data_IF_013051146276
#
_entry.id   IF_013051146276
#
_cell.length_a   1.000
_cell.length_b   1.000
_cell.length_c   1.000
_cell.angle_alpha   90.00
_cell.angle_beta   90.00
_cell.angle_gamma   90.00
#
_symmetry.space_group_name_H-M   'P 1'
#
loop_
_entity.id
_entity.type
_entity.pdbx_description
1 polymer ?
2 non-polymer ?
3 non-polymer ?
4 non-polymer ?
5 water ?
#
# COMPACT_ATOMS: atom_id res chain seq x y z
N UNK A 11 -22.67 -5.67 24.18
CA UNK A 11 -21.52 -5.33 25.01
C UNK A 11 -20.22 -5.57 24.27
N UNK A 12 -20.29 -6.37 23.20
CA UNK A 12 -19.13 -6.68 22.38
C UNK A 12 -19.37 -6.19 20.96
N UNK A 13 -18.49 -5.31 20.49
CA UNK A 13 -18.63 -4.71 19.17
C UNK A 13 -17.29 -4.09 18.77
N UNK A 14 -16.72 -4.57 17.67
CA UNK A 14 -15.40 -4.13 17.22
C UNK A 14 -15.57 -3.11 16.10
N UNK A 15 -14.82 -2.01 16.19
CA UNK A 15 -14.80 -0.99 15.14
C UNK A 15 -13.41 -1.01 14.51
N UNK A 16 -13.38 -1.12 13.18
CA UNK A 16 -12.14 -1.15 12.42
C UNK A 16 -12.03 0.13 11.61
N UNK A 17 -11.01 0.93 11.92
CA UNK A 17 -10.76 2.18 11.20
C UNK A 17 -9.73 1.88 10.11
N UNK A 18 -10.20 1.77 8.87
CA UNK A 18 -9.31 1.49 7.76
C UNK A 18 -9.68 0.22 7.01
N UNK A 19 -9.99 0.34 5.73
CA UNK A 19 -10.39 -0.81 4.93
C UNK A 19 -9.34 -1.24 3.94
N UNK A 20 -8.07 -1.21 4.34
CA UNK A 20 -6.98 -1.69 3.53
C UNK A 20 -6.80 -3.19 3.68
N UNK A 21 -5.60 -3.65 3.33
CA UNK A 21 -5.30 -5.07 3.39
C UNK A 21 -5.51 -5.62 4.80
N UNK A 22 -4.99 -4.90 5.80
CA UNK A 22 -5.22 -5.32 7.18
C UNK A 22 -6.68 -5.17 7.58
N UNK A 23 -7.32 -4.09 7.13
CA UNK A 23 -8.69 -3.83 7.56
C UNK A 23 -9.68 -4.86 7.06
N UNK A 24 -9.63 -5.15 5.75
CA UNK A 24 -10.57 -6.13 5.21
C UNK A 24 -10.27 -7.52 5.73
N UNK A 25 -9.01 -7.81 6.08
CA UNK A 25 -8.68 -9.11 6.65
C UNK A 25 -9.31 -9.27 8.03
N UNK A 26 -9.28 -8.21 8.85
CA UNK A 26 -9.94 -8.27 10.14
C UNK A 26 -11.46 -8.33 9.98
N UNK A 27 -12.01 -7.54 9.05
CA UNK A 27 -13.45 -7.51 8.87
C UNK A 27 -13.98 -8.80 8.24
N UNK A 28 -13.21 -9.38 7.31
CA UNK A 28 -13.62 -10.65 6.71
C UNK A 28 -13.67 -11.76 7.75
N UNK A 29 -12.77 -11.72 8.72
CA UNK A 29 -12.74 -12.75 9.77
C UNK A 29 -13.95 -12.63 10.69
N UNK A 30 -14.21 -11.42 11.18
CA UNK A 30 -15.30 -11.24 12.15
C UNK A 30 -16.66 -11.50 11.52
N UNK A 31 -16.84 -11.10 10.25
CA UNK A 31 -18.10 -11.38 9.57
C UNK A 31 -18.34 -12.87 9.44
N UNK A 32 -17.29 -13.63 9.10
CA UNK A 32 -17.42 -15.08 9.03
C UNK A 32 -17.72 -15.68 10.40
N UNK A 33 -17.24 -15.04 11.48
CA UNK A 33 -17.56 -15.46 12.84
C UNK A 33 -18.88 -14.92 13.33
N UNK A 34 -19.54 -14.04 12.55
CA UNK A 34 -20.78 -13.39 12.93
C UNK A 34 -20.63 -12.56 14.22
N UNK A 35 -19.42 -12.08 14.47
CA UNK A 35 -19.16 -11.18 15.59
C UNK A 35 -19.63 -9.79 15.20
N UNK A 36 -20.33 -9.07 16.07
CA UNK A 36 -20.77 -7.71 15.72
C UNK A 36 -19.57 -6.80 15.55
N UNK A 37 -19.43 -6.25 14.34
CA UNK A 37 -18.31 -5.36 14.04
C UNK A 37 -18.78 -4.27 13.09
N UNK A 38 -17.92 -3.27 12.91
CA UNK A 38 -18.19 -2.15 12.02
C UNK A 38 -16.90 -1.79 11.30
N UNK A 39 -16.89 -1.93 9.99
CA UNK A 39 -15.76 -1.52 9.16
C UNK A 39 -16.02 -0.13 8.63
N UNK A 40 -15.04 0.76 8.79
CA UNK A 40 -15.16 2.16 8.39
C UNK A 40 -13.99 2.49 7.48
N UNK A 41 -14.31 3.04 6.30
CA UNK A 41 -13.31 3.53 5.36
C UNK A 41 -13.87 4.78 4.71
N UNK A 42 -12.99 5.75 4.45
CA UNK A 42 -13.45 6.98 3.80
C UNK A 42 -13.88 6.73 2.37
N UNK A 43 -13.53 5.59 1.79
CA UNK A 43 -13.88 5.24 0.42
C UNK A 43 -14.90 4.12 0.41
N UNK A 44 -15.56 3.93 -0.73
CA UNK A 44 -16.56 2.88 -0.89
C UNK A 44 -15.97 1.58 -1.43
N UNK A 45 -14.68 1.58 -1.78
CA UNK A 45 -14.06 0.41 -2.38
C UNK A 45 -12.67 0.21 -1.79
N UNK A 46 -12.32 -1.05 -1.55
CA UNK A 46 -10.97 -1.39 -1.15
C UNK A 46 -10.05 -1.31 -2.37
N UNK A 47 -8.87 -0.73 -2.17
CA UNK A 47 -7.90 -0.55 -3.24
C UNK A 47 -6.78 -1.57 -3.11
N UNK A 48 -6.67 -2.47 -4.09
CA UNK A 48 -5.57 -3.43 -4.16
C UNK A 48 -4.35 -2.72 -4.76
N UNK A 49 -3.76 -1.83 -3.96
CA UNK A 49 -2.70 -0.95 -4.46
C UNK A 49 -1.44 -1.70 -4.84
N UNK A 50 -1.31 -2.97 -4.43
CA UNK A 50 -0.20 -3.81 -4.89
C UNK A 50 -0.19 -3.93 -6.41
N UNK A 51 -1.35 -3.79 -7.04
CA UNK A 51 -1.45 -3.83 -8.50
C UNK A 51 -1.64 -2.46 -9.12
N UNK A 52 -1.43 -1.38 -8.36
CA UNK A 52 -1.74 -0.05 -8.87
C UNK A 52 -0.80 0.38 -9.99
N UNK A 53 0.45 -0.09 -9.96
CA UNK A 53 1.40 0.28 -11.02
C UNK A 53 1.06 -0.42 -12.33
N UNK A 54 0.64 -1.69 -12.26
CA UNK A 54 0.14 -2.35 -13.45
C UNK A 54 -1.11 -1.67 -13.97
N UNK A 55 -1.97 -1.20 -13.07
CA UNK A 55 -3.17 -0.48 -13.48
C UNK A 55 -2.85 0.87 -14.12
N UNK A 56 -1.62 1.36 -13.97
CA UNK A 56 -1.20 2.60 -14.61
C UNK A 56 -0.64 2.36 -16.00
N UNK A 57 -0.60 1.10 -16.46
CA UNK A 57 0.08 0.78 -17.71
C UNK A 57 -0.74 -0.14 -18.61
N UNK A 58 -1.77 -0.82 -18.10
CA UNK A 58 -2.56 -1.77 -18.87
C UNK A 58 -3.99 -1.25 -18.96
N UNK A 59 -4.45 -1.00 -20.19
CA UNK A 59 -5.84 -0.58 -20.39
C UNK A 59 -6.81 -1.62 -19.84
N UNK A 60 -7.83 -1.14 -19.13
CA UNK A 60 -8.89 -2.00 -18.64
C UNK A 60 -8.53 -2.80 -17.40
N UNK A 61 -7.36 -2.61 -16.83
CA UNK A 61 -6.96 -3.40 -15.67
C UNK A 61 -7.37 -2.78 -14.35
N UNK A 62 -7.53 -1.46 -14.29
CA UNK A 62 -7.82 -0.79 -13.02
C UNK A 62 -9.11 -1.30 -12.38
N UNK A 63 -10.08 -1.72 -13.19
CA UNK A 63 -11.35 -2.18 -12.64
C UNK A 63 -11.19 -3.45 -11.80
N UNK A 64 -10.06 -4.14 -11.92
CA UNK A 64 -9.80 -5.32 -11.11
C UNK A 64 -9.08 -4.99 -9.81
N UNK A 65 -8.84 -3.70 -9.51
CA UNK A 65 -8.12 -3.31 -8.31
C UNK A 65 -8.98 -2.56 -7.30
N UNK A 66 -10.29 -2.45 -7.56
CA UNK A 66 -11.21 -1.81 -6.63
C UNK A 66 -12.36 -2.77 -6.32
N UNK A 67 -12.60 -3.01 -5.04
CA UNK A 67 -13.62 -3.95 -4.58
C UNK A 67 -14.56 -3.21 -3.65
N UNK A 68 -15.84 -3.17 -4.02
CA UNK A 68 -16.81 -2.43 -3.21
C UNK A 68 -16.97 -3.07 -1.84
N UNK A 69 -16.93 -2.25 -0.79
CA UNK A 69 -17.06 -2.75 0.56
C UNK A 69 -18.47 -3.29 0.83
N UNK A 70 -19.50 -2.56 0.37
CA UNK A 70 -20.87 -2.89 0.74
C UNK A 70 -21.32 -4.22 0.18
N UNK A 71 -20.83 -4.60 -1.01
CA UNK A 71 -21.19 -5.90 -1.57
C UNK A 71 -20.76 -7.02 -0.64
N UNK A 72 -19.62 -6.85 0.02
CA UNK A 72 -19.08 -7.86 0.91
C UNK A 72 -19.67 -7.77 2.32
N UNK A 73 -19.61 -6.59 2.93
CA UNK A 73 -19.93 -6.43 4.35
C UNK A 73 -21.32 -5.85 4.60
N UNK A 74 -22.01 -5.38 3.57
CA UNK A 74 -23.40 -4.95 3.67
C UNK A 74 -23.61 -3.92 4.78
N UNK A 75 -24.46 -4.24 5.75
CA UNK A 75 -24.77 -3.33 6.84
C UNK A 75 -23.67 -3.25 7.89
N UNK A 76 -22.58 -4.00 7.73
CA UNK A 76 -21.45 -3.95 8.65
C UNK A 76 -20.33 -3.05 8.15
N UNK A 77 -20.55 -2.32 7.06
CA UNK A 77 -19.59 -1.36 6.55
C UNK A 77 -20.17 0.04 6.58
N UNK A 78 -19.32 1.03 6.84
CA UNK A 78 -19.78 2.43 6.92
C UNK A 78 -18.75 3.33 6.22
N UNK A 79 -19.10 3.92 5.08
CA UNK A 79 -18.21 4.84 4.37
C UNK A 79 -18.24 6.18 5.10
N UNK A 80 -17.12 6.55 5.70
CA UNK A 80 -17.04 7.78 6.44
C UNK A 80 -15.60 8.14 6.76
N UNK A 81 -15.38 9.42 7.02
CA UNK A 81 -14.07 9.94 7.37
C UNK A 81 -13.95 10.00 8.89
N UNK A 82 -13.04 9.20 9.45
CA UNK A 82 -12.82 9.23 10.89
C UNK A 82 -12.03 10.49 11.22
N UNK A 83 -12.65 11.41 11.97
CA UNK A 83 -12.02 12.67 12.32
C UNK A 83 -11.47 12.68 13.74
N UNK A 84 -11.70 11.62 14.51
CA UNK A 84 -11.18 11.55 15.86
C UNK A 84 -11.71 10.30 16.54
N UNK A 85 -11.13 10.02 17.70
CA UNK A 85 -11.49 8.86 18.51
C UNK A 85 -11.71 9.34 19.93
N UNK A 86 -12.90 9.09 20.47
CA UNK A 86 -13.22 9.47 21.85
C UNK A 86 -12.88 8.29 22.76
N UNK A 87 -11.75 8.40 23.46
CA UNK A 87 -11.29 7.28 24.28
C UNK A 87 -12.13 7.13 25.54
N UNK A 88 -12.52 8.23 26.16
CA UNK A 88 -13.28 8.15 27.42
C UNK A 88 -14.61 7.44 27.20
N UNK A 89 -15.39 7.88 26.22
CA UNK A 89 -16.67 7.26 25.91
C UNK A 89 -16.54 6.07 24.97
N UNK A 90 -15.32 5.74 24.53
CA UNK A 90 -15.07 4.61 23.63
C UNK A 90 -15.90 4.74 22.35
N UNK A 91 -15.67 5.84 21.62
CA UNK A 91 -16.43 6.13 20.42
C UNK A 91 -15.48 6.60 19.33
N UNK A 92 -15.76 6.17 18.09
CA UNK A 92 -15.06 6.63 16.91
C UNK A 92 -15.88 7.74 16.28
N UNK A 93 -15.26 8.89 16.05
CA UNK A 93 -15.96 10.09 15.61
C UNK A 93 -15.83 10.25 14.10
N UNK A 94 -16.97 10.34 13.41
CA UNK A 94 -17.00 10.40 11.97
C UNK A 94 -17.36 11.81 11.49
N UNK A 95 -16.86 12.17 10.32
CA UNK A 95 -17.28 13.39 9.66
C UNK A 95 -18.77 13.28 9.29
N UNK A 96 -19.55 14.27 9.70
CA UNK A 96 -20.98 14.22 9.55
C UNK A 96 -21.75 13.98 10.83
N UNK A 97 -21.05 13.75 11.95
CA UNK A 97 -21.67 13.61 13.24
C UNK A 97 -21.77 12.18 13.75
N UNK A 98 -21.79 11.19 12.85
CA UNK A 98 -21.89 9.80 13.28
C UNK A 98 -20.79 9.46 14.27
N UNK A 99 -21.16 8.71 15.30
CA UNK A 99 -20.21 8.30 16.33
C UNK A 99 -20.48 6.84 16.67
N UNK A 100 -19.44 6.02 16.59
CA UNK A 100 -19.60 4.58 16.66
C UNK A 100 -19.03 4.04 17.97
N UNK A 101 -19.85 3.45 18.82
CA UNK A 101 -19.32 2.84 20.04
C UNK A 101 -18.61 1.53 19.74
N UNK A 102 -17.56 1.27 20.51
CA UNK A 102 -16.78 0.05 20.33
C UNK A 102 -16.46 -0.59 21.67
N UNK A 103 -16.47 -1.92 21.70
CA UNK A 103 -15.86 -2.65 22.80
C UNK A 103 -14.36 -2.77 22.58
N UNK A 104 -13.94 -3.00 21.34
CA UNK A 104 -12.55 -3.07 20.96
C UNK A 104 -12.36 -2.31 19.65
N UNK A 105 -11.15 -1.75 19.48
CA UNK A 105 -10.85 -0.89 18.34
C UNK A 105 -9.60 -1.39 17.64
N UNK A 106 -9.68 -1.53 16.32
CA UNK A 106 -8.53 -1.87 15.48
C UNK A 106 -8.23 -0.68 14.59
N UNK A 107 -7.01 -0.15 14.70
CA UNK A 107 -6.55 0.95 13.87
C UNK A 107 -5.76 0.38 12.70
N UNK A 108 -6.28 0.55 11.49
CA UNK A 108 -5.68 0.02 10.27
C UNK A 108 -5.67 1.09 9.19
N UNK A 109 -5.18 2.27 9.55
CA UNK A 109 -5.28 3.46 8.70
C UNK A 109 -4.27 3.51 7.57
N UNK A 110 -3.23 2.67 7.61
CA UNK A 110 -2.33 2.55 6.48
C UNK A 110 -1.48 3.79 6.25
N UNK A 111 -1.19 4.05 4.98
CA UNK A 111 -0.30 5.12 4.58
C UNK A 111 -0.84 5.83 3.35
N UNK A 112 -0.32 7.04 3.12
CA UNK A 112 -0.62 7.82 1.93
C UNK A 112 0.65 8.00 1.12
N UNK A 113 0.48 8.35 -0.16
CA UNK A 113 1.59 8.57 -1.04
C UNK A 113 1.15 9.18 -2.35
N UNK A 114 2.12 9.53 -3.21
CA UNK A 114 1.77 10.13 -4.49
C UNK A 114 1.06 9.15 -5.40
N UNK A 115 0.05 9.66 -6.11
CA UNK A 115 -0.57 8.92 -7.19
C UNK A 115 0.48 8.63 -8.25
N UNK A 116 0.45 7.45 -8.91
CA UNK A 116 -0.57 6.39 -8.88
C UNK A 116 -0.34 5.26 -7.88
N UNK A 117 0.81 5.26 -7.19
CA UNK A 117 1.10 4.17 -6.27
C UNK A 117 0.08 4.04 -5.15
N UNK A 118 -0.58 5.14 -4.79
CA UNK A 118 -1.58 5.14 -3.74
C UNK A 118 -2.78 5.97 -4.19
N UNK A 119 -3.95 5.65 -3.65
CA UNK A 119 -5.18 6.38 -3.94
C UNK A 119 -5.98 6.49 -2.65
N UNK A 120 -6.00 7.67 -2.05
CA UNK A 120 -6.65 7.89 -0.75
C UNK A 120 -7.58 9.10 -0.82
N UNK A 121 -8.37 9.18 -1.87
CA UNK A 121 -9.35 10.24 -2.02
C UNK A 121 -10.75 9.65 -1.95
N UNK A 122 -11.67 10.41 -1.34
CA UNK A 122 -13.07 10.01 -1.29
C UNK A 122 -13.69 10.33 -2.64
N UNK A 123 -14.06 9.30 -3.38
CA UNK A 123 -14.65 9.48 -4.71
C UNK A 123 -15.44 8.23 -5.05
N UNK A 124 -16.06 8.24 -6.23
CA UNK A 124 -16.79 7.07 -6.71
C UNK A 124 -15.82 6.05 -7.28
N UNK A 125 -16.17 4.78 -7.14
CA UNK A 125 -15.35 3.72 -7.72
C UNK A 125 -15.15 3.94 -9.21
N UNK A 126 -16.20 4.44 -9.89
CA UNK A 126 -16.08 4.78 -11.30
C UNK A 126 -15.03 5.85 -11.54
N UNK A 127 -15.02 6.89 -10.70
CA UNK A 127 -14.02 7.94 -10.85
C UNK A 127 -12.62 7.42 -10.55
N UNK A 128 -12.49 6.63 -9.48
CA UNK A 128 -11.19 6.06 -9.13
C UNK A 128 -10.62 5.23 -10.30
N UNK A 129 -11.46 4.36 -10.87
CA UNK A 129 -11.02 3.56 -12.02
C UNK A 129 -10.61 4.47 -13.17
N UNK A 130 -11.42 5.50 -13.46
CA UNK A 130 -11.13 6.41 -14.55
C UNK A 130 -9.80 7.14 -14.35
N UNK A 131 -9.44 7.42 -13.09
CA UNK A 131 -8.19 8.10 -12.82
C UNK A 131 -7.00 7.27 -13.29
N UNK A 132 -7.10 5.94 -13.17
CA UNK A 132 -6.01 5.08 -13.63
C UNK A 132 -6.04 4.90 -15.14
N UNK A 133 -7.23 4.83 -15.73
CA UNK A 133 -7.33 4.77 -17.19
C UNK A 133 -6.72 6.02 -17.81
N UNK A 134 -6.97 7.19 -17.22
CA UNK A 134 -6.31 8.41 -17.66
C UNK A 134 -4.79 8.28 -17.54
N UNK A 135 -4.31 7.69 -16.44
CA UNK A 135 -2.88 7.47 -16.28
C UNK A 135 -2.31 6.59 -17.40
N UNK A 136 -3.06 5.55 -17.78
CA UNK A 136 -2.60 4.68 -18.85
C UNK A 136 -2.44 5.46 -20.15
N UNK A 137 -3.40 6.33 -20.45
CA UNK A 137 -3.33 7.14 -21.66
C UNK A 137 -2.14 8.09 -21.62
N UNK A 138 -1.81 8.62 -20.45
CA UNK A 138 -0.64 9.48 -20.32
C UNK A 138 0.63 8.70 -20.62
N UNK A 139 0.74 7.49 -20.06
CA UNK A 139 1.89 6.64 -20.34
C UNK A 139 1.99 6.35 -21.82
N UNK A 140 0.89 5.89 -22.42
CA UNK A 140 0.89 5.52 -23.83
C UNK A 140 1.29 6.68 -24.73
N UNK A 141 0.92 7.90 -24.37
CA UNK A 141 1.24 9.05 -25.21
C UNK A 141 2.72 9.43 -25.11
N UNK A 142 3.38 9.09 -24.00
CA UNK A 142 4.71 9.59 -23.71
C UNK A 142 5.77 8.63 -24.26
N UNK A 143 6.56 9.12 -25.20
CA UNK A 143 7.73 8.38 -25.66
C UNK A 143 8.86 8.41 -24.64
N UNK A 144 8.97 9.50 -23.88
CA UNK A 144 10.00 9.66 -22.87
C UNK A 144 9.35 9.79 -21.50
N UNK A 145 9.73 8.92 -20.57
CA UNK A 145 9.13 8.86 -19.24
C UNK A 145 10.22 8.87 -18.19
N UNK A 146 10.03 9.67 -17.15
CA UNK A 146 10.94 9.72 -16.01
C UNK A 146 10.18 9.21 -14.79
N UNK A 147 10.82 8.31 -14.04
CA UNK A 147 10.30 7.83 -12.75
C UNK A 147 11.24 8.33 -11.66
N UNK A 148 10.67 8.99 -10.65
CA UNK A 148 11.45 9.57 -9.56
C UNK A 148 11.28 8.67 -8.33
N UNK A 149 12.40 8.20 -7.79
CA UNK A 149 12.38 7.32 -6.64
C UNK A 149 12.66 5.88 -7.01
N UNK A 150 13.84 5.39 -6.64
CA UNK A 150 14.26 4.05 -7.00
C UNK A 150 14.08 3.05 -5.87
N UNK A 151 13.06 3.26 -5.05
CA UNK A 151 12.68 2.28 -4.05
C UNK A 151 11.97 1.09 -4.66
N UNK A 152 11.43 0.24 -3.79
CA UNK A 152 10.71 -0.94 -4.26
C UNK A 152 9.54 -0.60 -5.16
N UNK A 153 9.01 0.62 -5.09
CA UNK A 153 7.87 1.03 -5.90
C UNK A 153 8.31 1.50 -7.30
N UNK A 154 9.17 2.52 -7.36
CA UNK A 154 9.58 3.05 -8.66
C UNK A 154 10.36 2.04 -9.47
N UNK A 155 11.07 1.16 -8.79
CA UNK A 155 11.73 0.04 -9.46
C UNK A 155 10.73 -0.82 -10.20
N UNK A 156 9.55 -1.04 -9.61
CA UNK A 156 8.51 -1.80 -10.32
C UNK A 156 7.82 -0.94 -11.37
N UNK A 157 7.62 0.35 -11.08
CA UNK A 157 6.99 1.25 -12.03
C UNK A 157 7.78 1.30 -13.34
N UNK A 158 9.10 1.45 -13.24
CA UNK A 158 9.94 1.46 -14.42
C UNK A 158 9.86 0.14 -15.18
N UNK A 159 9.86 -0.98 -14.45
CA UNK A 159 9.79 -2.28 -15.11
C UNK A 159 8.46 -2.46 -15.84
N UNK A 160 7.35 -2.05 -15.21
CA UNK A 160 6.04 -2.22 -15.83
C UNK A 160 5.95 -1.46 -17.15
N UNK A 161 6.40 -0.20 -17.16
CA UNK A 161 6.33 0.59 -18.39
C UNK A 161 7.17 -0.05 -19.48
N UNK A 162 8.44 -0.36 -19.17
CA UNK A 162 9.34 -0.90 -20.18
C UNK A 162 8.91 -2.28 -20.65
N UNK A 163 8.22 -3.04 -19.81
CA UNK A 163 7.74 -4.36 -20.22
C UNK A 163 6.56 -4.24 -21.18
N UNK A 164 5.59 -3.38 -20.82
CA UNK A 164 4.43 -3.20 -21.67
C UNK A 164 4.74 -2.38 -22.91
N UNK A 165 5.74 -1.50 -22.83
CA UNK A 165 6.10 -0.62 -23.95
C UNK A 165 7.62 -0.59 -24.09
N UNK A 166 8.20 -1.63 -24.67
CA UNK A 166 9.67 -1.64 -24.86
C UNK A 166 10.17 -0.50 -25.72
N UNK A 167 9.32 0.07 -26.58
CA UNK A 167 9.75 1.14 -27.47
C UNK A 167 10.01 2.44 -26.73
N UNK A 168 9.47 2.60 -25.52
CA UNK A 168 9.58 3.86 -24.79
C UNK A 168 10.93 3.98 -24.09
N UNK A 169 11.41 5.22 -23.96
CA UNK A 169 12.66 5.51 -23.28
C UNK A 169 12.33 5.86 -21.83
N UNK A 170 12.69 4.97 -20.90
CA UNK A 170 12.32 5.09 -19.50
C UNK A 170 13.58 5.33 -18.67
N UNK A 171 13.56 6.41 -17.89
CA UNK A 171 14.69 6.78 -17.04
C UNK A 171 14.24 6.79 -15.58
N UNK A 172 14.93 6.03 -14.74
CA UNK A 172 14.66 5.95 -13.31
C UNK A 172 15.74 6.74 -12.57
N UNK A 173 15.32 7.72 -11.78
CA UNK A 173 16.23 8.60 -11.05
C UNK A 173 16.10 8.28 -9.56
N UNK A 174 17.21 7.91 -8.93
CA UNK A 174 17.23 7.45 -7.55
C UNK A 174 18.30 8.20 -6.77
N UNK A 175 17.94 8.66 -5.57
CA UNK A 175 18.86 9.43 -4.75
C UNK A 175 19.93 8.58 -4.06
N UNK A 176 19.87 7.26 -4.16
CA UNK A 176 20.83 6.40 -3.49
C UNK A 176 21.68 5.65 -4.50
N UNK A 177 22.70 4.96 -4.00
CA UNK A 177 23.60 4.19 -4.85
C UNK A 177 23.01 2.84 -5.22
N UNK A 178 22.09 2.30 -4.43
CA UNK A 178 21.47 1.01 -4.68
C UNK A 178 19.94 1.16 -4.64
N UNK A 179 19.26 0.27 -5.34
CA UNK A 179 17.81 0.32 -5.50
C UNK A 179 17.11 -0.56 -4.45
N UNK A 180 15.81 -0.32 -4.31
CA UNK A 180 14.92 -1.09 -3.43
C UNK A 180 15.32 -0.97 -1.97
N UNK A 181 14.61 -1.68 -1.10
CA UNK A 181 14.78 -1.50 0.34
C UNK A 181 16.18 -1.92 0.78
N UNK A 182 16.72 -1.20 1.77
CA UNK A 182 18.04 -1.53 2.30
C UNK A 182 18.03 -2.82 3.09
N UNK A 183 16.86 -3.26 3.55
CA UNK A 183 16.74 -4.51 4.31
C UNK A 183 16.84 -5.76 3.42
N UNK A 184 16.92 -5.60 2.11
CA UNK A 184 16.98 -6.73 1.21
C UNK A 184 18.41 -7.26 1.10
N UNK A 185 18.52 -8.52 0.68
CA UNK A 185 19.82 -9.11 0.42
C UNK A 185 20.55 -8.30 -0.66
N UNK A 186 21.85 -8.10 -0.53
CA UNK A 186 22.60 -7.41 -1.60
C UNK A 186 22.43 -8.06 -2.96
N UNK A 187 22.31 -9.39 -3.00
CA UNK A 187 22.11 -10.08 -4.28
C UNK A 187 20.81 -9.66 -4.93
N UNK A 188 19.75 -9.51 -4.14
CA UNK A 188 18.45 -9.12 -4.67
C UNK A 188 18.50 -7.69 -5.22
N UNK A 189 19.07 -6.77 -4.44
CA UNK A 189 19.14 -5.38 -4.87
C UNK A 189 20.01 -5.23 -6.12
N UNK A 190 21.08 -6.03 -6.22
CA UNK A 190 21.94 -5.97 -7.40
C UNK A 190 21.22 -6.53 -8.62
N UNK A 191 20.43 -7.59 -8.45
CA UNK A 191 19.72 -8.17 -9.57
C UNK A 191 18.58 -7.28 -10.05
N UNK A 192 17.94 -6.56 -9.13
CA UNK A 192 16.95 -5.56 -9.54
C UNK A 192 17.59 -4.57 -10.50
N UNK A 193 18.79 -4.07 -10.14
CA UNK A 193 19.53 -3.18 -11.02
C UNK A 193 19.84 -3.85 -12.35
N UNK A 194 20.31 -5.10 -12.31
CA UNK A 194 20.68 -5.81 -13.54
C UNK A 194 19.47 -6.06 -14.42
N UNK A 195 18.35 -6.49 -13.82
CA UNK A 195 17.14 -6.74 -14.60
C UNK A 195 16.69 -5.47 -15.30
N UNK A 196 16.69 -4.35 -14.58
CA UNK A 196 16.30 -3.07 -15.19
C UNK A 196 17.24 -2.70 -16.33
N UNK A 197 18.55 -2.92 -16.14
CA UNK A 197 19.50 -2.62 -17.21
C UNK A 197 19.30 -3.52 -18.41
N UNK A 198 19.08 -4.82 -18.18
CA UNK A 198 18.85 -5.74 -19.29
C UNK A 198 17.57 -5.38 -20.05
N UNK A 199 16.58 -4.81 -19.35
CA UNK A 199 15.34 -4.40 -20.00
C UNK A 199 15.48 -3.11 -20.79
N UNK A 200 16.57 -2.37 -20.61
CA UNK A 200 16.79 -1.13 -21.33
C UNK A 200 16.46 0.13 -20.56
N UNK A 201 16.22 0.03 -19.25
CA UNK A 201 15.89 1.21 -18.44
C UNK A 201 17.16 2.01 -18.19
N UNK A 202 17.07 3.32 -18.40
CA UNK A 202 18.15 4.22 -18.04
C UNK A 202 18.12 4.47 -16.53
N UNK A 203 19.27 4.37 -15.89
CA UNK A 203 19.36 4.53 -14.45
C UNK A 203 20.21 5.75 -14.12
N UNK A 204 19.70 6.59 -13.22
CA UNK A 204 20.44 7.75 -12.69
C UNK A 204 20.51 7.56 -11.18
N UNK A 205 21.57 6.92 -10.71
CA UNK A 205 21.72 6.61 -9.30
C UNK A 205 22.50 7.72 -8.59
N UNK A 206 22.26 7.82 -7.27
CA UNK A 206 22.90 8.83 -6.43
C UNK A 206 22.60 10.24 -6.91
N UNK A 207 21.38 10.45 -7.41
CA UNK A 207 20.97 11.76 -7.90
C UNK A 207 19.55 12.04 -7.45
N UNK A 208 19.34 13.19 -6.83
CA UNK A 208 18.04 13.61 -6.32
C UNK A 208 17.43 14.63 -7.25
N UNK A 209 16.20 14.38 -7.70
CA UNK A 209 15.51 15.36 -8.53
C UNK A 209 15.27 16.60 -7.69
N UNK A 210 15.73 17.75 -8.19
CA UNK A 210 15.80 18.98 -7.40
C UNK A 210 14.69 19.97 -7.71
N UNK A 211 13.95 19.81 -8.80
CA UNK A 211 12.94 20.79 -9.19
C UNK A 211 11.54 20.16 -9.20
N UNK A 212 11.26 19.33 -8.18
CA UNK A 212 10.00 18.57 -8.17
C UNK A 212 8.79 19.48 -8.07
N UNK A 213 8.84 20.48 -7.19
CA UNK A 213 7.66 21.29 -6.91
C UNK A 213 7.18 22.11 -8.10
N UNK A 214 7.97 22.22 -9.16
CA UNK A 214 7.57 22.95 -10.36
C UNK A 214 7.15 22.03 -11.49
N UNK A 215 7.22 20.71 -11.30
CA UNK A 215 6.96 19.84 -12.45
C UNK A 215 5.48 19.49 -12.54
N UNK A 216 4.94 19.44 -13.76
CA UNK A 216 3.62 18.81 -13.95
C UNK A 216 3.73 17.31 -13.78
N UNK A 217 2.77 16.74 -13.05
CA UNK A 217 2.83 15.34 -12.65
C UNK A 217 1.76 14.52 -13.34
N UNK A 218 2.11 13.28 -13.71
CA UNK A 218 1.17 12.30 -14.25
C UNK A 218 0.46 12.81 -15.50
N UNK A 219 1.14 13.66 -16.26
CA UNK A 219 0.53 14.31 -17.42
C UNK A 219 1.53 14.39 -18.55
N UNK A 220 1.13 13.98 -19.74
CA UNK A 220 1.96 14.15 -20.92
C UNK A 220 2.20 15.63 -21.20
N UNK A 221 3.45 15.96 -21.50
CA UNK A 221 3.82 17.29 -21.97
C UNK A 221 4.78 17.13 -23.13
N UNK A 222 4.76 18.11 -24.04
CA UNK A 222 5.68 18.09 -25.17
C UNK A 222 7.13 18.10 -24.71
N UNK A 223 7.42 18.79 -23.61
CA UNK A 223 8.79 18.91 -23.12
C UNK A 223 8.76 19.27 -21.65
N UNK A 224 9.28 18.38 -20.81
CA UNK A 224 9.47 18.65 -19.39
C UNK A 224 10.96 18.59 -19.08
N UNK A 225 11.44 19.55 -18.31
CA UNK A 225 12.84 19.68 -17.95
C UNK A 225 13.03 19.19 -16.52
N UNK A 226 13.62 18.00 -16.36
CA UNK A 226 13.86 17.41 -15.05
C UNK A 226 15.30 17.68 -14.65
N UNK A 227 15.49 18.17 -13.42
CA UNK A 227 16.80 18.57 -12.92
C UNK A 227 17.16 17.75 -11.69
N UNK A 228 18.47 17.50 -11.52
CA UNK A 228 18.97 16.78 -10.35
C UNK A 228 20.00 17.63 -9.61
N UNK A 229 20.27 17.24 -8.37
CA UNK A 229 21.21 17.98 -7.53
C UNK A 229 22.65 17.84 -8.00
N UNK A 230 22.93 16.96 -8.96
CA UNK A 230 24.26 16.83 -9.52
C UNK A 230 24.43 17.62 -10.81
N UNK A 231 23.43 18.42 -11.20
CA UNK A 231 23.50 19.19 -12.42
C UNK A 231 22.93 18.51 -13.64
N UNK A 232 22.54 17.24 -13.54
CA UNK A 232 21.97 16.55 -14.69
C UNK A 232 20.60 17.12 -15.05
N UNK A 233 20.30 17.11 -16.34
CA UNK A 233 19.04 17.62 -16.85
C UNK A 233 18.49 16.62 -17.85
N UNK A 234 17.27 16.12 -17.59
CA UNK A 234 16.68 15.05 -18.38
C UNK A 234 15.39 15.57 -19.00
N UNK A 235 15.34 15.59 -20.33
CA UNK A 235 14.12 15.95 -21.03
C UNK A 235 13.18 14.75 -21.08
N UNK A 236 11.90 15.01 -20.83
CA UNK A 236 10.92 13.93 -20.74
C UNK A 236 9.55 14.45 -21.16
N UNK A 237 8.64 13.50 -21.43
CA UNK A 237 7.24 13.82 -21.68
C UNK A 237 6.36 13.61 -20.47
N UNK A 238 6.80 12.82 -19.48
CA UNK A 238 5.95 12.43 -18.37
C UNK A 238 6.80 12.24 -17.13
N UNK A 239 6.28 12.68 -15.99
CA UNK A 239 6.94 12.55 -14.71
C UNK A 239 6.04 11.77 -13.77
N UNK A 240 6.56 10.69 -13.19
CA UNK A 240 5.85 9.83 -12.25
C UNK A 240 6.64 9.80 -10.95
N UNK A 241 5.95 9.97 -9.82
CA UNK A 241 6.59 10.02 -8.51
C UNK A 241 6.40 8.70 -7.77
N UNK A 242 7.51 8.08 -7.40
CA UNK A 242 7.53 6.95 -6.46
C UNK A 242 8.51 7.27 -5.34
N UNK A 243 8.27 8.42 -4.70
CA UNK A 243 9.21 9.06 -3.80
C UNK A 243 9.01 8.69 -2.33
N UNK A 244 8.05 7.82 -2.02
CA UNK A 244 7.86 7.32 -0.68
C UNK A 244 6.46 7.59 -0.15
N UNK A 245 6.21 7.06 1.04
CA UNK A 245 4.89 7.10 1.65
C UNK A 245 5.00 7.79 3.02
N UNK A 246 3.83 8.11 3.58
CA UNK A 246 3.72 8.71 4.90
C UNK A 246 2.61 7.99 5.64
N UNK A 247 2.83 7.72 6.93
CA UNK A 247 1.81 7.07 7.75
C UNK A 247 0.60 7.97 7.87
N UNK A 248 -0.59 7.40 7.68
CA UNK A 248 -1.84 8.15 7.77
C UNK A 248 -2.33 8.12 9.21
N UNK A 249 -1.98 9.14 9.97
CA UNK A 249 -2.37 9.23 11.37
C UNK A 249 -3.54 10.17 11.60
N UNK A 250 -4.26 10.55 10.53
CA UNK A 250 -5.30 11.57 10.65
C UNK A 250 -6.41 11.14 11.61
N UNK A 251 -6.69 9.84 11.69
CA UNK A 251 -7.80 9.38 12.52
C UNK A 251 -7.48 9.38 14.01
N UNK A 252 -6.22 9.15 14.38
CA UNK A 252 -5.87 8.90 15.77
C UNK A 252 -4.80 9.83 16.32
N UNK A 253 -4.24 10.73 15.50
CA UNK A 253 -3.10 11.55 15.93
C UNK A 253 -3.41 12.31 17.22
N UNK A 254 -4.61 12.86 17.33
CA UNK A 254 -4.95 13.65 18.51
C UNK A 254 -5.14 12.75 19.73
N UNK A 255 -5.88 11.66 19.58
CA UNK A 255 -6.23 10.83 20.73
C UNK A 255 -5.04 10.05 21.27
N UNK A 256 -4.14 9.60 20.39
CA UNK A 256 -3.01 8.76 20.78
C UNK A 256 -1.68 9.50 20.63
N UNK A 257 -1.68 10.80 20.93
CA UNK A 257 -0.53 11.65 20.65
C UNK A 257 0.73 11.13 21.34
N UNK A 258 0.62 10.77 22.62
CA UNK A 258 1.80 10.41 23.40
C UNK A 258 2.40 9.07 22.98
N UNK A 259 1.64 8.22 22.30
CA UNK A 259 2.07 6.86 21.98
C UNK A 259 2.46 6.70 20.52
N UNK A 260 2.66 7.79 19.80
CA UNK A 260 3.06 7.73 18.41
C UNK A 260 4.58 7.62 18.29
N UNK A 261 5.01 6.87 17.27
CA UNK A 261 6.42 6.86 16.89
C UNK A 261 6.73 8.14 16.11
N UNK A 262 8.00 8.31 15.75
CA UNK A 262 8.40 9.51 15.01
C UNK A 262 7.75 9.57 13.63
N UNK A 263 7.40 8.41 13.07
CA UNK A 263 6.78 8.35 11.74
C UNK A 263 5.28 8.61 11.76
N UNK A 264 4.66 8.68 12.94
CA UNK A 264 3.22 8.72 13.04
C UNK A 264 2.58 7.38 13.30
N UNK A 265 3.34 6.30 13.21
CA UNK A 265 2.83 4.97 13.53
C UNK A 265 2.65 4.80 15.03
N UNK A 266 1.80 3.86 15.41
CA UNK A 266 1.47 3.63 16.81
C UNK A 266 2.38 2.56 17.42
N UNK A 267 2.96 2.88 18.57
CA UNK A 267 3.77 1.91 19.30
C UNK A 267 2.87 0.79 19.84
N UNK A 268 3.36 -0.44 19.74
CA UNK A 268 2.59 -1.63 20.11
C UNK A 268 3.50 -2.63 20.81
N UNK A 269 2.87 -3.52 21.57
CA UNK A 269 3.56 -4.68 22.11
C UNK A 269 3.52 -5.82 21.09
N UNK A 270 4.00 -7.00 21.49
CA UNK A 270 4.02 -8.13 20.57
C UNK A 270 2.61 -8.62 20.24
N UNK A 271 1.65 -8.38 21.13
CA UNK A 271 0.26 -8.72 20.85
C UNK A 271 -0.43 -7.69 19.97
N UNK A 272 0.31 -6.71 19.46
CA UNK A 272 -0.17 -5.61 18.63
C UNK A 272 -1.20 -4.74 19.35
N UNK A 273 -1.32 -4.87 20.66
CA UNK A 273 -2.09 -3.91 21.44
C UNK A 273 -1.35 -2.58 21.47
N UNK A 274 -2.06 -1.49 21.16
CA UNK A 274 -1.46 -0.18 21.24
C UNK A 274 -1.02 0.09 22.67
N UNK A 275 0.17 0.66 22.83
CA UNK A 275 0.77 0.87 24.14
C UNK A 275 -0.20 1.59 25.07
N UNK A 276 -0.25 1.12 26.31
CA UNK A 276 -1.15 1.70 27.30
C UNK A 276 -2.60 1.31 27.15
N UNK A 277 -2.93 0.38 26.26
CA UNK A 277 -4.30 -0.04 26.05
C UNK A 277 -4.36 -1.55 25.91
N UNK A 278 -5.51 -2.13 26.26
CA UNK A 278 -5.75 -3.55 26.10
C UNK A 278 -6.79 -3.88 25.04
N UNK A 279 -7.68 -2.95 24.72
CA UNK A 279 -8.75 -3.18 23.76
C UNK A 279 -8.55 -2.37 22.48
N UNK A 280 -7.38 -1.80 22.26
CA UNK A 280 -7.06 -1.05 21.04
C UNK A 280 -5.86 -1.70 20.39
N UNK A 281 -5.99 -1.99 19.09
CA UNK A 281 -4.95 -2.67 18.32
C UNK A 281 -4.56 -1.83 17.12
N UNK A 282 -3.31 -1.96 16.69
CA UNK A 282 -2.82 -1.34 15.48
C UNK A 282 -2.24 -2.41 14.57
N UNK A 283 -2.62 -2.38 13.29
CA UNK A 283 -2.19 -3.37 12.32
C UNK A 283 -1.77 -2.66 11.04
N UNK A 284 -0.88 -3.30 10.29
CA UNK A 284 -0.49 -2.78 8.98
C UNK A 284 0.55 -1.68 9.05
N UNK A 285 0.53 -0.81 8.04
CA UNK A 285 1.51 0.26 7.94
C UNK A 285 1.47 1.19 9.15
N UNK A 286 0.29 1.44 9.71
CA UNK A 286 0.16 2.38 10.83
C UNK A 286 0.62 1.79 12.15
N UNK A 287 0.97 0.51 12.20
CA UNK A 287 1.56 -0.08 13.39
C UNK A 287 3.07 0.12 13.35
N UNK A 288 3.65 0.46 14.49
CA UNK A 288 5.09 0.70 14.59
C UNK A 288 5.84 -0.61 14.81
N UNK A 289 5.72 -1.51 13.85
CA UNK A 289 6.56 -2.71 13.81
C UNK A 289 7.79 -2.38 12.97
N UNK A 290 8.85 -3.14 13.20
CA UNK A 290 10.13 -2.86 12.58
C UNK A 290 10.27 -3.47 11.19
N UNK A 291 9.25 -4.17 10.71
CA UNK A 291 9.32 -4.82 9.42
C UNK A 291 8.91 -3.84 8.32
N UNK A 292 9.31 -4.11 7.07
CA UNK A 292 8.91 -3.23 5.97
C UNK A 292 7.40 -3.18 5.79
N UNK A 293 6.91 -2.02 5.38
CA UNK A 293 5.47 -1.83 5.18
C UNK A 293 4.99 -2.73 4.06
N UNK A 294 4.25 -3.79 4.39
CA UNK A 294 3.82 -4.75 3.40
C UNK A 294 2.35 -5.10 3.60
N UNK A 295 1.62 -5.17 2.49
CA UNK A 295 0.24 -5.63 2.52
C UNK A 295 0.13 -7.03 3.09
N UNK A 296 1.09 -7.89 2.75
CA UNK A 296 1.08 -9.26 3.26
C UNK A 296 1.20 -9.29 4.77
N UNK A 297 2.06 -8.43 5.33
CA UNK A 297 2.22 -8.39 6.78
C UNK A 297 0.99 -7.80 7.46
N UNK A 298 0.29 -6.89 6.79
CA UNK A 298 -0.94 -6.33 7.36
C UNK A 298 -1.99 -7.41 7.57
N UNK A 299 -2.04 -8.41 6.68
CA UNK A 299 -2.97 -9.51 6.88
C UNK A 299 -2.58 -10.38 8.07
N UNK A 300 -1.29 -10.62 8.26
CA UNK A 300 -0.84 -11.38 9.43
C UNK A 300 -1.14 -10.63 10.71
N UNK A 301 -0.93 -9.31 10.72
CA UNK A 301 -1.29 -8.52 11.89
C UNK A 301 -2.77 -8.63 12.18
N UNK A 302 -3.61 -8.66 11.13
CA UNK A 302 -5.05 -8.75 11.33
C UNK A 302 -5.44 -10.07 11.97
N UNK A 303 -4.83 -11.18 11.53
CA UNK A 303 -5.10 -12.48 12.14
C UNK A 303 -4.82 -12.43 13.63
N UNK A 304 -3.72 -11.81 14.03
CA UNK A 304 -3.38 -11.77 15.45
C UNK A 304 -4.34 -10.86 16.19
N UNK A 305 -4.73 -9.74 15.56
CA UNK A 305 -5.61 -8.78 16.21
C UNK A 305 -6.99 -9.36 16.50
N UNK A 306 -7.63 -9.95 15.48
CA UNK A 306 -8.97 -10.49 15.67
C UNK A 306 -8.95 -11.65 16.66
N UNK A 307 -7.88 -12.46 16.60
CA UNK A 307 -7.75 -13.56 17.55
C UNK A 307 -7.60 -13.06 18.98
N UNK A 308 -6.77 -12.04 19.19
CA UNK A 308 -6.55 -11.53 20.54
C UNK A 308 -7.77 -10.83 21.10
N UNK A 309 -8.62 -10.24 20.23
CA UNK A 309 -9.90 -9.73 20.69
C UNK A 309 -10.79 -10.88 21.15
N UNK A 310 -10.92 -11.91 20.33
CA UNK A 310 -11.70 -13.10 20.72
C UNK A 310 -11.04 -13.78 21.92
N UNK A 311 -9.71 -13.79 21.96
CA UNK A 311 -9.01 -14.42 23.07
C UNK A 311 -9.15 -13.62 24.36
N UNK A 312 -9.12 -12.29 24.26
CA UNK A 312 -9.31 -11.46 25.45
C UNK A 312 -10.72 -11.61 26.00
N UNK A 313 -11.71 -11.79 25.11
CA UNK A 313 -13.08 -12.00 25.55
C UNK A 313 -13.24 -13.37 26.18
N UNK A 314 -12.78 -14.41 25.49
CA UNK A 314 -12.87 -15.78 25.98
C UNK A 314 -11.91 -16.08 27.14
N UNK A 315 -11.17 -15.07 27.64
CA UNK A 315 -10.18 -15.18 28.72
C UNK A 315 -9.02 -16.10 28.38
N UNK A 316 -8.79 -16.37 27.10
CA UNK A 316 -7.80 -17.34 26.64
C UNK A 316 -6.44 -16.67 26.45
N UNK A 317 -5.39 -17.44 26.18
CA UNK A 317 -4.08 -16.83 25.93
C UNK A 317 -4.06 -15.97 24.67
N UNK A 318 -3.03 -15.13 24.58
CA UNK A 318 -2.89 -14.17 23.50
C UNK A 318 -1.71 -14.54 22.61
N UNK A 319 -1.91 -14.44 21.30
CA UNK A 319 -0.85 -14.69 20.35
C UNK A 319 0.09 -13.49 20.27
N UNK A 320 1.27 -13.73 19.71
CA UNK A 320 2.31 -12.72 19.60
C UNK A 320 2.84 -12.67 18.18
N UNK A 321 3.38 -11.51 17.80
CA UNK A 321 3.93 -11.30 16.47
C UNK A 321 5.45 -11.47 16.55
N UNK A 322 5.94 -12.60 16.05
CA UNK A 322 7.35 -12.89 15.99
C UNK A 322 7.79 -12.91 14.53
N UNK A 323 8.42 -11.84 14.03
CA UNK A 323 8.72 -11.76 12.60
C UNK A 323 9.95 -12.60 12.25
N UNK A 324 9.76 -13.56 11.34
CA UNK A 324 10.85 -14.38 10.85
C UNK A 324 11.73 -13.61 9.87
N UNK A 325 12.56 -14.37 9.16
CA UNK A 325 13.42 -13.76 8.15
C UNK A 325 12.58 -13.14 7.04
N UNK A 326 13.09 -12.07 6.45
CA UNK A 326 12.29 -11.23 5.57
C UNK A 326 11.99 -11.92 4.25
N UNK A 327 10.70 -12.00 3.92
CA UNK A 327 10.23 -12.44 2.61
C UNK A 327 9.71 -11.24 1.85
N UNK A 328 10.24 -11.02 0.64
CA UNK A 328 9.99 -9.78 -0.09
C UNK A 328 10.17 -10.06 -1.58
N UNK A 329 9.13 -9.83 -2.38
CA UNK A 329 9.14 -10.17 -3.79
C UNK A 329 8.98 -8.90 -4.62
N UNK A 330 9.87 -8.73 -5.61
CA UNK A 330 9.83 -7.58 -6.51
C UNK A 330 9.52 -8.08 -7.91
N UNK A 331 8.30 -7.82 -8.38
CA UNK A 331 7.96 -8.10 -9.77
C UNK A 331 8.69 -7.14 -10.69
N UNK A 332 9.21 -7.67 -11.79
CA UNK A 332 9.98 -6.89 -12.77
C UNK A 332 9.21 -6.92 -14.08
N UNK A 333 8.02 -6.32 -14.08
CA UNK A 333 7.08 -6.53 -15.15
C UNK A 333 6.39 -7.88 -15.02
N UNK A 334 5.38 -8.09 -15.87
CA UNK A 334 4.57 -9.29 -15.75
C UNK A 334 5.33 -10.56 -16.10
N UNK A 335 6.54 -10.45 -16.64
CA UNK A 335 7.27 -11.61 -17.15
C UNK A 335 8.62 -11.81 -16.47
N UNK A 336 8.88 -11.12 -15.37
CA UNK A 336 10.17 -11.20 -14.70
C UNK A 336 9.99 -10.84 -13.23
N UNK A 337 11.03 -11.11 -12.46
CA UNK A 337 10.98 -10.84 -11.04
C UNK A 337 12.17 -11.37 -10.28
N UNK A 338 12.36 -10.88 -9.05
CA UNK A 338 13.43 -11.35 -8.18
C UNK A 338 13.01 -10.99 -6.76
N UNK A 339 13.55 -11.71 -5.79
CA UNK A 339 13.24 -11.41 -4.41
C UNK A 339 13.87 -12.37 -3.44
N UNK A 340 13.23 -12.55 -2.28
CA UNK A 340 13.75 -13.43 -1.26
C UNK A 340 12.60 -14.01 -0.47
N UNK A 341 12.82 -15.23 0.02
CA UNK A 341 11.85 -15.96 0.83
C UNK A 341 12.60 -16.43 2.07
N UNK A 342 12.17 -15.94 3.23
CA UNK A 342 12.84 -16.26 4.50
C UNK A 342 14.33 -15.94 4.44
N UNK A 343 14.65 -14.82 3.79
CA UNK A 343 16.02 -14.34 3.74
C UNK A 343 16.92 -15.03 2.73
N UNK A 344 16.36 -15.77 1.77
CA UNK A 344 17.14 -16.49 0.79
C UNK A 344 16.74 -16.07 -0.61
N UNK A 345 17.73 -15.89 -1.49
CA UNK A 345 17.50 -15.43 -2.85
C UNK A 345 16.55 -16.37 -3.59
N UNK A 346 15.57 -15.79 -4.28
CA UNK A 346 14.71 -16.52 -5.20
C UNK A 346 14.64 -15.78 -6.52
N UNK A 347 14.47 -16.53 -7.60
CA UNK A 347 14.67 -16.03 -8.94
C UNK A 347 13.39 -15.79 -9.71
N UNK A 348 13.53 -15.70 -11.03
CA UNK A 348 12.44 -15.24 -11.89
C UNK A 348 11.26 -16.21 -11.87
N UNK A 349 11.51 -17.51 -12.06
CA UNK A 349 10.42 -18.47 -12.11
C UNK A 349 9.56 -18.40 -10.85
N UNK A 350 10.21 -18.27 -9.69
CA UNK A 350 9.49 -18.17 -8.43
C UNK A 350 8.61 -16.92 -8.40
N UNK A 351 9.22 -15.75 -8.60
CA UNK A 351 8.49 -14.50 -8.44
C UNK A 351 7.45 -14.32 -9.54
N UNK A 352 7.75 -14.78 -10.75
CA UNK A 352 6.85 -14.56 -11.89
C UNK A 352 5.51 -15.26 -11.68
N UNK A 353 5.53 -16.50 -11.18
CA UNK A 353 4.27 -17.20 -10.94
C UNK A 353 3.62 -16.79 -9.63
N UNK A 354 4.42 -16.51 -8.60
CA UNK A 354 3.86 -16.14 -7.31
C UNK A 354 3.27 -14.74 -7.34
N UNK A 355 3.95 -13.79 -7.99
CA UNK A 355 3.54 -12.39 -7.91
C UNK A 355 3.32 -11.72 -9.26
N UNK A 356 4.35 -11.76 -10.13
CA UNK A 356 4.36 -10.89 -11.31
C UNK A 356 3.12 -11.08 -12.17
N UNK A 357 2.63 -12.32 -12.25
CA UNK A 357 1.55 -12.64 -13.18
C UNK A 357 0.23 -12.01 -12.75
N UNK A 358 -0.22 -12.31 -11.54
CA UNK A 358 -1.52 -11.87 -11.05
C UNK A 358 -1.44 -10.71 -10.07
N UNK A 359 -0.28 -10.49 -9.45
CA UNK A 359 -0.09 -9.42 -8.46
C UNK A 359 -1.05 -9.58 -7.28
N UNK A 360 -1.38 -10.83 -6.94
CA UNK A 360 -2.24 -11.18 -5.81
C UNK A 360 -3.64 -10.59 -5.93
N UNK A 361 -4.04 -10.20 -7.14
CA UNK A 361 -5.37 -9.61 -7.33
C UNK A 361 -6.46 -10.60 -6.96
N UNK A 362 -6.32 -11.85 -7.40
CA UNK A 362 -7.36 -12.85 -7.18
C UNK A 362 -7.53 -13.16 -5.69
N UNK A 363 -6.49 -12.98 -4.89
CA UNK A 363 -6.67 -13.28 -3.45
C UNK A 363 -7.59 -12.25 -2.78
N UNK A 364 -7.46 -10.97 -3.12
CA UNK A 364 -8.36 -9.98 -2.52
C UNK A 364 -9.81 -10.24 -2.92
N UNK A 365 -10.04 -10.55 -4.20
CA UNK A 365 -11.40 -10.84 -4.65
C UNK A 365 -11.95 -12.08 -3.96
N UNK A 366 -11.11 -13.10 -3.80
CA UNK A 366 -11.54 -14.31 -3.08
C UNK A 366 -11.88 -13.99 -1.62
N UNK A 367 -11.02 -13.21 -0.97
CA UNK A 367 -11.28 -12.81 0.42
C UNK A 367 -12.57 -12.02 0.53
N UNK A 368 -12.84 -11.15 -0.45
CA UNK A 368 -14.01 -10.29 -0.42
C UNK A 368 -15.27 -10.95 -0.95
N UNK A 369 -15.20 -12.22 -1.36
CA UNK A 369 -16.38 -12.99 -1.79
C UNK A 369 -17.03 -12.40 -3.04
N UNK A 370 -16.21 -11.87 -3.95
CA UNK A 370 -16.68 -11.26 -5.17
C UNK A 370 -15.88 -11.79 -6.35
N UNK A 371 -16.41 -11.55 -7.56
CA UNK A 371 -15.73 -11.90 -8.79
C UNK A 371 -15.32 -10.63 -9.54
N UNK A 372 -14.07 -10.53 -9.98
CA UNK A 372 -13.63 -9.32 -10.68
C UNK A 372 -14.39 -9.13 -11.98
N UNK A 373 -14.70 -7.87 -12.36
CA UNK A 373 -15.42 -7.57 -13.59
C UNK A 373 -14.57 -7.77 -14.84
X LIG B 1 10.55 4.17 -0.30
X LIG B 1 10.67 5.25 0.75
X LIG B 1 10.78 2.73 0.05
X LIG B 1 11.53 4.57 -1.52
X LIG B 1 11.44 5.85 -2.11
X LIG B 1 12.83 6.22 -2.57
X LIG B 1 12.77 7.35 -3.43
X LIG B 1 13.72 6.57 -1.39
X LIG B 1 14.88 5.73 -1.39
X LIG B 1 14.11 8.02 -1.61
X LIG B 1 15.46 8.27 -1.22
X LIG B 1 13.87 8.21 -3.10
X LIG B 1 13.55 9.62 -3.42
X LIG B 1 12.67 10.42 -2.78
X LIG B 1 12.64 11.65 -3.35
X LIG B 1 13.51 11.64 -4.38
X LIG B 1 13.97 12.60 -5.41
X LIG B 1 13.48 13.86 -5.45
X LIG B 1 14.89 12.17 -6.29
X LIG B 1 15.39 10.93 -6.27
X LIG B 1 15.01 10.00 -5.37
X LIG B 1 14.10 10.30 -4.42
X LIG B 1 9.12 4.34 -1.02
X LIG B 1 8.40 3.18 -1.87
X LIG B 1 9.44 2.54 -2.78
X LIG B 1 7.14 3.78 -2.45
X LIG B 1 7.99 2.15 -0.73
X LIG B 1 6.93 2.44 0.18
X LIG B 1 6.84 1.26 1.15
X LIG B 1 6.09 0.23 0.52
X LIG B 1 8.22 0.72 1.49
X LIG B 1 8.37 0.53 2.89
X LIG B 1 8.27 -0.65 0.84
X LIG B 1 8.80 -1.59 1.77
X LIG B 1 6.83 -0.99 0.53
X LIG B 1 6.78 -1.66 -0.77
X LIG B 1 6.80 -3.00 -0.80
X LIG B 1 6.76 -3.67 -2.01
X LIG B 1 6.78 -5.17 -2.04
X LIG B 1 7.27 -5.73 -3.00
X LIG B 1 6.24 -5.84 -1.02
X LIG B 1 6.70 -2.95 -3.19
X LIG B 1 6.69 -1.57 -3.12
X LIG B 1 6.74 -0.93 -1.90
X LIG B 1 15.74 9.27 0.00
X LIG B 1 15.11 8.59 1.19
X LIG B 1 17.26 9.27 0.04
X LIG B 1 15.14 10.58 -0.44
X LIG C 1 3.12 -4.91 0.00
X LIG C 1 3.19 -6.25 -0.21
X LIG C 1 3.07 -7.03 0.77
X LIG C 1 3.37 -6.79 -1.42
X LIG C 1 3.50 -6.04 -2.52
X LIG C 1 3.67 -6.55 -3.64
X LIG C 1 3.44 -4.57 -2.39
X LIG C 1 3.55 -3.74 -3.46
X LIG C 1 3.48 -2.40 -3.30
X LIG C 1 3.62 -1.50 -4.47
X LIG C 1 3.81 -2.01 -5.73
X LIG C 1 3.54 -0.04 -4.26
X LIG C 1 3.67 0.91 -5.42
X LIG C 1 3.33 0.47 -2.88
X LIG C 1 3.25 1.95 -2.66
X LIG C 1 3.21 -0.40 -1.80
X LIG C 1 3.28 -1.79 -1.95
X LIG C 1 3.16 -2.65 -0.83
X LIG C 1 3.23 -4.04 -1.03
X LIG C 1 2.94 -2.11 0.52
X LIG C 1 1.45 -2.14 0.77
X LIG C 1 0.78 -1.39 -0.25
X LIG C 1 1.09 -1.56 2.13
X LIG C 1 1.94 -2.10 3.15
X LIG C 1 -0.36 -1.90 2.43
X LIG C 1 -1.22 -1.08 1.63
X LIG C 1 -0.68 -1.70 3.91
X LIG C 1 -2.09 -1.84 4.04
X LIG C 1 -2.88 -1.31 5.34
X LIG C 1 -1.91 -1.14 6.47
X LIG C 1 -4.12 -2.17 5.51
X LIG C 1 -3.36 0.16 4.88
X LIG C 1 -3.78 0.60 3.38
X LIG C 1 -2.98 1.82 3.00
X LIG C 1 -3.84 -0.58 2.44
X LIG C 1 -5.28 1.09 3.62
X LIG C 1 -5.56 2.05 4.63
X LIG C 1 -7.04 2.36 4.59
X LIG C 1 -7.39 3.14 5.73
X LIG C 1 -7.39 3.18 3.35
X LIG C 1 -8.42 2.51 2.62
X LIG C 1 -7.90 4.50 3.89
X LIG C 1 -9.03 4.96 3.14
X LIG C 1 -8.29 4.17 5.31
X LIG C 1 -8.21 5.35 6.19
X LIG C 1 -7.10 5.95 6.64
X LIG C 1 -7.41 7.00 7.45
X LIG C 1 -8.75 7.08 7.53
X LIG C 1 -9.75 7.94 8.20
X LIG C 1 -9.34 8.97 8.98
X LIG C 1 -11.05 7.66 8.02
X LIG C 1 -11.46 6.64 7.24
X LIG C 1 -10.62 5.81 6.60
X LIG C 1 -9.28 5.98 6.70
X LIG D 1 3.18 -11.58 -0.43
X LIG D 1 6.51 -21.53 -2.45
X LIG D 1 6.20 -17.82 1.11
X LIG D 1 4.42 -16.20 -0.31
X LIG D 1 -1.91 -9.96 -0.90
X LIG D 1 -1.31 -11.35 -0.71
X LIG D 1 0.20 -11.49 -0.76
X LIG D 1 5.56 -18.46 -0.03
X LIG D 1 6.22 -19.68 -0.57
X LIG D 1 7.35 -20.32 0.24
X LIG D 1 5.79 -20.27 -1.92
X LIG D 1 2.60 -10.51 -1.00
X LIG D 1 2.85 -12.90 0.40
X LIG D 1 1.09 -10.28 -0.97
X LIG D 1 4.10 -13.57 0.66
X LIG D 1 8.31 -23.33 -2.12
X LIG D 1 7.89 -23.72 -3.41
X LIG D 1 5.06 -17.45 -0.94
X LIG D 1 4.20 -14.92 1.45
X LIG D 1 4.55 -11.50 -0.64
X LIG D 1 0.48 -8.89 -1.15
X LIG D 1 -1.04 -8.74 -1.12
X LIG D 1 7.65 -22.17 -1.64
X LIG D 1 8.07 -21.57 -0.30
X LIG D 1 5.39 -16.70 1.74
X LIG D 1 5.00 -15.74 0.84
X LIG D 1 3.57 -9.75 -1.57
X LIG D 1 4.78 -10.38 -1.33
X LIG D 1 5.21 -12.77 0.04
X LIG D 1 -3.83 -9.78 -0.86
#
# INVERSE_FOLDING_TARGET
MGSQVSVESGALHVVIVGGGFGGIAAASQLQALNVPFMLVDMKDSFHHNVAALRASVETGFAKKTFISYSVTFKDNFRQGLVVGIDLKNQMVLLQGGEALPFSHLILATGSTGPFPGKFNEVSSQQAAIQAYEDMVRQVQRSRFIVVVGGGSAGVEMAAEIKTEYPEKEVTLIHSQVALADKELLPSVRQEVKEILLRKGVQLLLSERVSNLEELPLNEYREYIKVQTDKGTEVATNLVILCTGIKINSSAYRKAFESRLASSGALRVNEHLQVEGHSNVYAIGDCADVRTPKMAYLAGLHANIAVANIVNSVKQRPLQAYKPGALTFLLSMGRNDGVGQISGFYVGRLMVRLTKSRDLFVSTSWKTMRQSPP
NAP PA O1A O2A O5B C5B C4B O4B C3B O3B C2B O2B C1B N9A C8A N7A C5A C6A N6A N1A C2A N3A C4A O3 PN O1N O2N O5D C5D C4D O4D C3D O3D C2D O2D C1D N1N C2N C3N C7N O7N N7N C4N C5N C6N P2B O1X O2X O3X
6FA N1 C2 O2 N3 C4 O4 C4A N5 C5A C6 O6 C7 C7M C8 C8M C9 C9A N10 C10 C1' C2' O2' C3' O3' C4' O4' C5' O5' P O1P O2P O3P PA O1A O2A O5B C5B C4B O4B C3B O3B C2B O2B C1B N9A C8A N7A C5X C6A N6A N1A C2A N3A C4X
A1EMU N3 C7 C8 C10 C20 C21 C22 N CA C CB CD1 CD2 CE1 CE2 OH C1 C11 C12 C16 C18 C19 C2 C3 C9 N2 N4 N5 S1 BR1
#
